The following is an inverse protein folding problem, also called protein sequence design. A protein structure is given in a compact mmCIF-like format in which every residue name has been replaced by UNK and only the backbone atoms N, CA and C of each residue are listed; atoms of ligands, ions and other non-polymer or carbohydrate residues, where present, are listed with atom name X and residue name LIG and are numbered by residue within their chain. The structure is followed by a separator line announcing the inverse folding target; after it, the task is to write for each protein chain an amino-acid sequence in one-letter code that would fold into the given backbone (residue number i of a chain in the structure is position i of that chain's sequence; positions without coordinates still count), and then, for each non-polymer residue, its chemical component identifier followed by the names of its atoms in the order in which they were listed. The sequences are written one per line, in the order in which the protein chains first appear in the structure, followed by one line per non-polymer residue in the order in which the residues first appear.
data_IF_070995832026
#
_entry.id   IF_070995832026
#
_cell.length_a   1.000
_cell.length_b   1.000
_cell.length_c   1.000
_cell.angle_alpha   90.00
_cell.angle_beta   90.00
_cell.angle_gamma   90.00
#
_symmetry.space_group_name_H-M   'P 1'
#
loop_
_entity.id
_entity.type
_entity.pdbx_description
1 polymer ?
#
# COMPACT_ATOMS: atom_id res chain seq x y z
N UNK A 1 42.80 -28.54 -18.50
CA UNK A 1 42.51 -29.43 -17.48
C UNK A 1 43.08 -28.37 -16.59
N UNK A 2 41.86 -28.41 -15.69
CA UNK A 2 42.54 -27.99 -13.55
C UNK A 2 42.84 -28.94 -13.61
N UNK A 3 44.50 -28.78 -13.10
CA UNK A 3 45.62 -30.03 -12.31
C UNK A 3 45.01 -29.97 -11.16
N UNK A 4 44.67 -31.14 -10.32
CA UNK A 4 44.44 -31.44 -9.26
C UNK A 4 45.72 -31.34 -8.42
N UNK A 5 46.44 -30.42 -8.48
CA UNK A 5 47.63 -30.47 -7.32
C UNK A 5 46.84 -30.08 -5.94
N UNK A 6 47.14 -30.84 -5.12
CA UNK A 6 46.97 -30.86 -3.26
C UNK A 6 45.39 -30.99 -2.98
N UNK A 7 44.64 -31.21 -3.75
CA UNK A 7 43.13 -31.37 -2.99
C UNK A 7 42.43 -30.72 -2.86
N UNK A 8 42.62 -29.35 -3.40
CA UNK A 8 42.13 -27.77 -3.26
C UNK A 8 40.67 -27.58 -3.81
N UNK A 9 40.05 -28.82 -4.57
CA UNK A 9 38.66 -29.22 -5.25
C UNK A 9 38.01 -29.11 -4.34
N UNK A 10 38.37 -30.03 -3.04
CA UNK A 10 36.92 -30.65 -2.50
C UNK A 10 36.90 -28.86 -1.20
N UNK A 11 37.76 -28.37 -0.86
CA UNK A 11 37.91 -26.83 -0.12
C UNK A 11 36.73 -25.77 -0.25
N UNK A 12 37.18 -25.55 -2.14
CA UNK A 12 36.73 -24.55 -3.38
C UNK A 12 35.67 -25.22 -3.30
N UNK A 13 34.81 -26.13 -3.59
CA UNK A 13 33.44 -26.51 -3.38
C UNK A 13 32.77 -26.50 -2.56
N UNK A 14 32.88 -26.62 -1.30
CA UNK A 14 32.57 -26.55 -0.15
C UNK A 14 31.92 -24.70 -0.06
N UNK A 15 33.35 -24.34 0.02
CA UNK A 15 33.09 -22.56 0.10
C UNK A 15 32.21 -22.01 -0.95
N UNK A 16 31.92 -22.40 -2.49
CA UNK A 16 31.09 -22.10 -3.42
C UNK A 16 29.89 -22.23 -2.66
N UNK A 17 28.90 -23.75 -2.43
CA UNK A 17 28.17 -24.20 -1.97
C UNK A 17 27.80 -22.82 -0.56
N UNK A 18 28.57 -23.44 0.40
CA UNK A 18 27.95 -22.31 1.27
C UNK A 18 27.82 -20.74 0.78
N UNK A 19 28.34 -20.16 -0.05
CA UNK A 19 28.38 -18.71 -0.60
C UNK A 19 26.84 -19.09 -1.09
N UNK A 20 26.47 -19.94 -2.18
CA UNK A 20 25.35 -20.06 -3.22
C UNK A 20 24.55 -20.34 -1.97
N UNK A 21 24.50 -20.80 -0.69
CA UNK A 21 22.97 -20.77 0.36
C UNK A 21 23.07 -19.70 0.99
N UNK A 22 24.24 -18.72 1.42
CA UNK A 22 23.94 -17.23 1.83
C UNK A 22 23.10 -17.01 0.78
N UNK A 23 23.83 -16.51 -0.48
CA UNK A 23 22.87 -15.58 -1.43
C UNK A 23 21.49 -16.43 -1.04
N UNK A 24 21.25 -17.36 -1.77
CA UNK A 24 19.95 -17.67 -1.23
C UNK A 24 19.04 -17.23 -0.59
N UNK A 25 19.49 -17.60 0.86
CA UNK A 25 18.68 -17.37 2.06
C UNK A 25 18.35 -15.67 2.00
N UNK A 26 19.69 -14.94 1.28
CA UNK A 26 19.39 -13.63 1.40
C UNK A 26 18.48 -12.90 0.43
N UNK A 27 18.38 -13.43 -1.03
CA UNK A 27 17.21 -13.31 -1.71
C UNK A 27 15.96 -13.31 -1.54
N UNK A 28 15.81 -14.96 -0.26
CA UNK A 28 14.08 -15.39 0.24
C UNK A 28 13.93 -14.31 1.17
N UNK A 29 14.80 -13.81 1.96
CA UNK A 29 14.41 -12.99 3.03
C UNK A 29 14.53 -11.54 2.14
N UNK A 30 14.84 -10.78 1.60
CA UNK A 30 14.75 -10.03 0.33
C UNK A 30 13.29 -9.88 -0.26
N UNK A 31 12.80 -10.86 -0.93
CA UNK A 31 11.72 -11.28 -1.46
C UNK A 31 10.46 -10.79 -0.60
N UNK A 32 10.81 -11.63 0.68
CA UNK A 32 9.81 -11.63 1.85
C UNK A 32 9.43 -10.25 1.92
N UNK A 33 10.40 -9.52 2.19
CA UNK A 33 10.44 -8.23 2.28
C UNK A 33 9.66 -7.21 1.36
N UNK A 34 10.06 -7.27 0.32
CA UNK A 34 9.44 -7.17 -0.88
C UNK A 34 8.11 -6.99 -1.30
N UNK A 35 7.57 -8.43 -1.29
CA UNK A 35 5.87 -9.00 -0.71
C UNK A 35 5.55 -8.11 0.05
N UNK A 36 6.03 -7.96 1.62
CA UNK A 36 5.27 -7.25 2.56
C UNK A 36 5.16 -5.78 2.30
N UNK A 37 5.89 -4.86 1.92
CA UNK A 37 6.20 -4.07 1.37
C UNK A 37 5.04 -3.88 -0.11
N UNK A 38 4.77 -4.30 -1.08
CA UNK A 38 3.53 -4.27 -2.08
C UNK A 38 2.24 -4.55 -1.62
N UNK A 39 2.49 -5.82 -0.49
CA UNK A 39 1.26 -5.24 -0.05
C UNK A 39 0.60 -4.34 0.50
N UNK A 40 1.04 -3.69 1.54
CA UNK A 40 1.28 -2.37 2.17
C UNK A 40 0.97 -1.53 1.13
N UNK A 41 1.92 -1.45 -0.34
CA UNK A 41 1.60 -0.08 -0.85
C UNK A 41 0.23 -0.49 -1.73
N UNK A 42 -0.74 -1.82 -2.15
CA UNK A 42 -1.47 -1.68 -2.86
C UNK A 42 -2.40 -1.40 -1.97
N UNK A 43 -2.62 -1.95 -0.89
CA UNK A 43 -3.45 -1.51 1.12
C UNK A 43 -4.04 0.61 0.04
N UNK A 44 -2.30 1.09 0.70
CA UNK A 44 -2.41 2.50 0.72
C UNK A 44 -3.32 2.86 -0.45
N UNK A 45 -2.76 2.30 -1.66
CA UNK A 45 -3.24 2.79 -3.07
C UNK A 45 -4.83 2.64 -3.56
N UNK A 46 -5.48 1.40 -2.69
CA UNK A 46 -6.69 1.24 -3.01
C UNK A 46 -7.68 2.01 -1.97
N UNK A 47 -6.90 2.54 -0.58
CA UNK A 47 -7.83 2.95 0.58
C UNK A 47 -7.26 4.76 -0.09
N UNK A 48 -6.42 5.29 -1.04
CA UNK A 48 -6.29 6.50 -1.12
C UNK A 48 -7.13 6.79 -2.74
N UNK A 49 -7.89 5.44 -3.54
CA UNK A 49 -8.66 5.46 -4.77
C UNK A 49 -10.08 5.75 -3.72
N UNK A 50 -10.13 4.86 -2.99
CA UNK A 50 -11.59 5.28 -2.20
C UNK A 50 -11.91 6.38 -1.02
N UNK A 51 -10.86 7.09 -0.95
CA UNK A 51 -10.72 8.33 -0.25
C UNK A 51 -11.08 9.60 -1.72
N UNK A 52 -10.29 9.44 -2.49
CA UNK A 52 -10.40 10.73 -3.93
C UNK A 52 -11.64 9.99 -4.63
N UNK A 53 -12.11 8.93 -4.66
CA UNK A 53 -13.88 8.64 -5.29
C UNK A 53 -14.94 8.77 -4.34
N UNK A 54 -14.62 9.18 -2.90
CA UNK A 54 -15.56 9.49 -1.29
C UNK A 54 -15.49 11.12 -1.82
N UNK A 55 -14.27 11.74 -1.98
CA UNK A 55 -14.39 13.30 -1.58
C UNK A 55 -14.91 13.79 -2.94
N UNK A 56 -15.07 13.38 -4.68
CA UNK A 56 -15.56 13.75 -5.43
C UNK A 56 -17.33 13.50 -5.17
N UNK A 57 -17.30 12.21 -4.84
CA UNK A 57 -18.93 12.15 -4.84
C UNK A 57 -19.75 13.28 -3.33
N UNK A 58 -18.61 13.06 -2.43
CA UNK A 58 -19.48 14.69 -1.49
C UNK A 58 -18.91 15.71 -2.13
N UNK A 59 -18.12 16.67 -3.22
CA UNK A 59 -18.49 17.58 -3.48
C UNK A 59 -19.99 17.53 -4.60
N UNK A 60 -20.87 16.53 -5.21
CA UNK A 60 -22.02 16.34 -5.35
C UNK A 60 -22.95 16.29 -4.42
N UNK A 61 -23.16 15.42 -3.61
CA UNK A 61 -23.43 15.28 -2.69
C UNK A 61 -23.19 15.35 -0.64
N UNK A 62 -23.34 16.40 -0.23
CA UNK A 62 -22.93 17.23 0.66
C UNK A 62 -23.19 16.28 1.88
N UNK A 63 -24.72 15.32 1.75
CA UNK A 63 -25.34 14.88 2.98
C UNK A 63 -24.43 13.07 2.74
N UNK A 64 -24.14 12.59 2.39
CA UNK A 64 -23.60 11.41 2.65
C UNK A 64 -22.41 10.96 3.72
N UNK A 65 -23.30 9.70 4.88
CA UNK A 65 -22.13 9.58 6.59
C UNK A 65 -21.62 8.72 5.93
N UNK A 66 -21.77 7.77 4.88
CA UNK A 66 -21.21 6.23 4.74
C UNK A 66 -21.34 5.79 3.21
N UNK A 67 -20.41 5.61 2.57
CA UNK A 67 -20.05 4.77 1.25
C UNK A 67 -19.45 3.69 1.31
N UNK A 68 -20.62 2.45 0.43
CA UNK A 68 -19.74 1.26 0.88
C UNK A 68 -19.40 1.11 -0.78
N UNK A 69 -18.13 0.30 -1.00
CA UNK A 69 -17.92 -0.16 -2.23
C UNK A 69 -17.31 -1.38 -2.07
N UNK A 70 -16.71 -2.40 -3.32
CA UNK A 70 -16.85 -3.56 -3.08
C UNK A 70 -15.38 -4.31 -2.27
N UNK A 71 -14.56 -3.27 -2.13
CA UNK A 71 -13.07 -3.41 -1.91
C UNK A 71 -12.87 -3.02 -0.19
N UNK A 72 -14.37 -2.14 0.16
CA UNK A 72 -14.11 -1.61 1.90
C UNK A 72 -15.05 -0.40 1.69
N UNK A 73 -15.53 0.27 3.28
CA UNK A 73 -16.21 1.67 3.21
C UNK A 73 -15.68 2.35 3.79
N UNK A 74 -16.33 3.68 3.41
CA UNK A 74 -15.85 5.12 3.42
C UNK A 74 -16.74 5.27 4.86
N UNK A 75 -16.49 6.29 5.88
CA UNK A 75 -16.86 7.00 6.64
C UNK A 75 -16.73 8.40 6.52
N UNK A 76 -18.02 9.06 6.32
CA UNK A 76 -17.71 10.97 6.73
C UNK A 76 -17.90 11.17 7.95
N UNK A 77 -17.09 12.06 8.66
CA UNK A 77 -17.88 12.35 9.91
C UNK A 77 -17.40 14.15 9.32
N UNK A 78 -18.72 14.93 9.95
CA UNK A 78 -18.36 16.18 9.48
C UNK A 78 -18.01 16.98 11.17
N UNK A 79 -16.54 17.69 10.55
CA UNK A 79 -15.49 18.11 11.36
C UNK A 79 -16.14 19.74 12.29
N UNK A 80 -16.66 20.53 11.27
CA UNK A 80 -17.10 21.87 10.84
C UNK A 80 -18.00 22.50 9.87
N UNK A 81 -18.07 23.76 9.63
CA UNK A 81 -18.71 23.93 8.31
C UNK A 81 -18.85 23.00 6.83
N UNK A 82 -17.09 23.20 6.79
CA UNK A 82 -16.91 23.05 5.32
C UNK A 82 -15.61 21.93 5.35
N UNK A 83 -15.54 21.24 6.45
CA UNK A 83 -14.65 20.62 6.75
C UNK A 83 -15.26 18.91 7.06
N UNK A 84 -14.71 18.00 6.10
CA UNK A 84 -14.94 16.72 6.37
C UNK A 84 -13.69 15.88 6.64
N UNK A 85 -14.12 14.51 7.77
CA UNK A 85 -13.11 13.64 7.66
C UNK A 85 -13.62 12.40 7.32
N UNK A 86 -12.67 11.98 6.45
CA UNK A 86 -12.92 10.83 5.21
C UNK A 86 -12.07 9.86 5.50
N UNK A 87 -13.00 8.49 6.33
CA UNK A 87 -12.10 7.49 6.82
C UNK A 87 -12.13 6.33 5.98
N UNK A 88 -11.21 5.83 5.63
CA UNK A 88 -11.58 4.60 4.63
C UNK A 88 -11.35 3.14 5.54
N UNK A 89 -11.98 2.09 5.37
CA UNK A 89 -11.73 1.09 5.67
C UNK A 89 -11.75 -0.27 5.00
N UNK A 90 -10.68 -0.96 4.52
CA UNK A 90 -10.54 -2.05 3.65
C UNK A 90 -10.69 -3.12 4.12
N UNK A 91 -11.54 -4.46 3.29
CA UNK A 91 -11.84 -5.49 4.19
C UNK A 91 -10.70 -6.48 4.86
N UNK A 92 -9.57 -5.82 4.44
CA UNK A 92 -8.82 -6.18 5.27
C UNK A 92 -7.99 -5.74 6.92
N UNK A 93 -9.07 -4.84 6.77
CA UNK A 93 -8.91 -3.97 8.37
C UNK A 93 -7.83 -3.00 8.36
N UNK A 94 -7.26 -2.38 7.22
CA UNK A 94 -6.38 -1.63 6.60
C UNK A 94 -7.25 -0.51 6.73
N UNK A 95 -6.85 0.52 7.25
CA UNK A 95 -7.70 1.83 7.40
C UNK A 95 -6.91 3.54 7.49
N UNK A 96 -7.26 4.35 6.64
CA UNK A 96 -6.52 5.53 6.39
C UNK A 96 -7.18 6.73 6.17
N UNK A 97 -7.38 7.76 6.96
CA UNK A 97 -8.21 9.17 7.41
C UNK A 97 -7.44 9.94 6.46
N UNK A 98 -8.20 11.17 6.17
CA UNK A 98 -7.87 12.28 5.21
C UNK A 98 -8.91 13.68 6.15
N UNK A 99 -8.54 14.52 6.31
CA UNK A 99 -9.29 15.38 6.30
C UNK A 99 -9.29 16.27 4.46
N UNK A 100 -10.52 16.51 4.22
CA UNK A 100 -10.87 17.47 2.98
C UNK A 100 -11.79 18.92 3.31
N UNK A 101 -11.16 19.99 3.19
CA UNK A 101 -12.18 21.01 3.22
C UNK A 101 -12.72 21.05 1.89
N UNK A 102 -14.09 21.56 2.06
CA UNK A 102 -15.07 21.77 1.26
C UNK A 102 -15.31 23.04 0.47
N UNK A 103 -14.49 23.42 -0.81
CA UNK A 103 -14.87 24.62 -1.04
C UNK A 103 -15.79 24.70 -2.23
N UNK A 104 -17.25 25.11 -2.18
CA UNK A 104 -18.04 25.49 -3.21
C UNK A 104 -17.62 26.45 -4.19
N UNK A 105 -17.41 26.09 -5.52
CA UNK A 105 -17.20 27.12 -6.07
C UNK A 105 -18.33 27.34 -6.42
N UNK A 106 -18.36 29.10 -5.66
CA UNK A 106 -19.89 30.06 -5.77
C UNK A 106 -20.02 29.64 -7.82
N UNK A 107 -20.74 29.34 -8.27
CA UNK A 107 -21.50 29.36 -9.65
C UNK A 107 -21.29 30.13 -10.00
N UNK A 108 -20.69 31.44 -10.13
CA UNK A 108 -21.09 32.83 -10.87
C UNK A 108 -22.38 32.86 -11.60
N UNK A 109 -23.17 32.89 -11.35
CA UNK A 109 -24.80 32.90 -12.26
C UNK A 109 -24.47 34.39 -12.98
N UNK A 110 -24.32 34.58 -14.13
CA UNK A 110 -24.44 35.98 -14.88
C UNK A 110 -25.77 35.65 -15.64
#
# INVERSE_FOLDING_TARGET
MLNNERGAVLPFVLLTMLVTQLLFFSFLTIYENQMQTYILLKNHYQSQALLGLTERQLNEDASLSKITFNIGEVKIQRLGEKNYQITSQLENGYSETQVVDYYIEEKDEN
#
